data_IF_222842599123
#
_entry.id   IF_222842599123
#
_cell.length_a   1.000
_cell.length_b   1.000
_cell.length_c   1.000
_cell.angle_alpha   90.00
_cell.angle_beta   90.00
_cell.angle_gamma   90.00
#
_symmetry.space_group_name_H-M   'P 1'
#
loop_
_entity.id
_entity.type
_entity.pdbx_description
1 polymer ?
#
# COMPACT_ATOMS: atom_id res chain seq x y z
N UNK A 1 7.36 -17.27 6.33
CA UNK A 1 6.14 -16.82 7.45
C UNK A 1 6.93 -17.01 8.45
N UNK A 2 7.96 -17.62 8.70
CA UNK A 2 8.71 -18.00 9.87
C UNK A 2 8.56 -16.33 10.50
N UNK A 3 8.94 -15.60 10.34
CA UNK A 3 8.67 -14.18 11.02
C UNK A 3 7.07 -13.48 11.52
N UNK A 4 6.00 -14.06 11.01
CA UNK A 4 4.72 -13.86 11.56
C UNK A 4 4.80 -14.27 12.96
N UNK A 5 4.09 -13.37 13.76
CA UNK A 5 4.21 -12.84 14.88
C UNK A 5 2.88 -14.04 15.29
N UNK A 6 3.50 -15.73 15.96
CA UNK A 6 2.04 -16.89 16.24
C UNK A 6 1.56 -16.59 17.13
N UNK A 7 1.61 -15.49 18.21
CA UNK A 7 0.61 -15.63 19.57
C UNK A 7 -0.77 -14.77 18.86
N UNK A 8 -1.02 -14.57 17.92
CA UNK A 8 -2.42 -14.45 17.58
C UNK A 8 -2.69 -14.59 16.20
N UNK A 9 -3.45 -15.51 15.82
CA UNK A 9 -4.12 -16.14 14.75
C UNK A 9 -3.98 -15.52 13.45
N UNK A 10 -5.29 -13.83 14.18
CA UNK A 10 -4.70 -13.18 13.03
C UNK A 10 -3.80 -12.64 11.66
N UNK A 11 -2.37 -12.98 12.43
CA UNK A 11 -1.77 -12.79 11.51
C UNK A 11 -1.41 -13.66 10.22
N UNK A 12 -1.27 -14.68 10.76
CA UNK A 12 -1.55 -15.73 10.00
C UNK A 12 -2.48 -15.97 8.61
N UNK A 13 -3.58 -15.78 9.54
CA UNK A 13 -4.77 -15.85 8.71
C UNK A 13 -4.66 -14.81 7.14
N UNK A 14 -4.46 -13.59 7.99
CA UNK A 14 -4.65 -12.27 6.71
C UNK A 14 -3.06 -12.40 5.73
N UNK A 15 -2.44 -13.09 5.91
CA UNK A 15 -1.22 -13.46 5.45
C UNK A 15 -1.37 -14.84 4.39
N UNK A 16 -2.29 -15.62 5.17
CA UNK A 16 -2.80 -16.84 4.34
C UNK A 16 -3.84 -16.38 3.28
N UNK A 17 -5.32 -15.47 3.75
CA UNK A 17 -5.93 -15.22 2.53
C UNK A 17 -5.09 -13.89 1.49
N UNK A 18 -4.56 -13.29 1.97
CA UNK A 18 -3.70 -12.11 0.94
C UNK A 18 -3.39 -13.08 -0.28
N UNK A 19 -2.57 -14.23 0.17
CA UNK A 19 -1.88 -14.97 -1.05
C UNK A 19 -3.42 -15.80 -1.81
N UNK A 20 -3.69 -16.44 -1.07
CA UNK A 20 -5.26 -16.94 -1.50
C UNK A 20 -5.82 -16.46 -2.82
N UNK A 21 -6.67 -15.17 -2.29
CA UNK A 21 -7.11 -14.06 -2.95
C UNK A 21 -6.39 -13.69 -4.55
N UNK A 22 -5.11 -13.48 -3.70
CA UNK A 22 -4.63 -12.87 -5.28
C UNK A 22 -3.68 -13.75 -6.12
N UNK A 23 -3.48 -15.23 -5.80
CA UNK A 23 -3.52 -16.58 -6.70
C UNK A 23 -2.24 -16.67 -6.64
N UNK A 24 -1.13 -15.83 -5.79
CA UNK A 24 -0.25 -15.90 -6.10
C UNK A 24 0.15 -14.82 -4.80
N UNK A 25 2.03 -15.18 -4.03
CA UNK A 25 2.79 -14.28 -3.23
C UNK A 25 2.52 -12.94 -3.83
N UNK A 26 2.97 -12.21 -3.21
CA UNK A 26 3.03 -10.79 -3.14
C UNK A 26 4.08 -10.48 -3.76
N UNK A 27 4.55 -9.64 -4.70
CA UNK A 27 5.36 -9.23 -5.31
C UNK A 27 6.11 -7.79 -5.41
N UNK A 28 7.19 -7.97 -4.43
CA UNK A 28 7.70 -6.52 -4.25
C UNK A 28 9.42 -6.29 -4.57
N UNK A 29 9.48 -5.18 -5.54
CA UNK A 29 10.62 -5.17 -6.41
C UNK A 29 11.47 -3.78 -5.97
N UNK A 30 12.52 -3.92 -5.13
CA UNK A 30 13.29 -2.66 -4.42
C UNK A 30 14.74 -2.19 -5.40
N UNK A 31 14.70 -1.31 -6.11
CA UNK A 31 16.12 -0.75 -6.28
C UNK A 31 17.10 -1.08 -5.61
N UNK A 32 17.98 -1.50 -6.28
CA UNK A 32 19.58 -1.77 -5.03
C UNK A 32 19.93 -0.50 -5.57
N UNK A 33 20.60 -0.02 -4.77
CA UNK A 33 21.86 0.89 -5.01
C UNK A 33 22.95 0.83 -5.56
N UNK A 34 23.37 1.24 -6.41
CA UNK A 34 24.14 0.50 -7.58
C UNK A 34 25.56 1.34 -7.19
N UNK A 35 26.62 0.92 -6.33
CA UNK A 35 27.65 1.09 -6.39
C UNK A 35 28.93 0.21 -7.27
N UNK A 36 30.33 0.63 -7.12
CA UNK A 36 31.72 0.09 -7.48
C UNK A 36 31.61 -1.65 -7.81
N UNK A 37 30.91 -2.15 -6.67
CA UNK A 37 30.76 -3.69 -6.51
C UNK A 37 29.67 -4.33 -6.54
N UNK A 38 28.80 -3.54 -6.83
CA UNK A 38 27.19 -4.11 -6.49
C UNK A 38 27.22 -5.31 -7.73
N UNK A 39 27.11 -6.42 -7.70
CA UNK A 39 26.74 -7.55 -7.78
C UNK A 39 25.27 -8.05 -8.41
N UNK A 40 25.59 -8.39 -10.38
CA UNK A 40 24.06 -8.54 -10.74
C UNK A 40 24.01 -10.15 -11.36
N UNK A 41 22.99 -10.70 -11.60
CA UNK A 41 22.03 -10.39 -10.66
C UNK A 41 21.74 -10.21 -9.22
N UNK A 42 21.12 -9.64 -8.49
CA UNK A 42 20.70 -9.50 -6.75
C UNK A 42 20.05 -10.71 -6.35
N UNK A 43 20.66 -11.07 -4.66
CA UNK A 43 19.92 -12.70 -4.71
C UNK A 43 18.73 -12.60 -4.93
N UNK A 44 18.50 -14.01 -5.84
CA UNK A 44 17.00 -13.87 -6.03
C UNK A 44 16.13 -12.93 -6.73
N UNK A 45 16.66 -12.23 -7.60
CA UNK A 45 16.20 -11.11 -8.80
C UNK A 45 15.32 -11.82 -9.47
N UNK A 46 14.32 -11.11 -9.54
CA UNK A 46 13.60 -11.74 -10.84
C UNK A 46 14.20 -11.39 -12.25
N UNK A 47 13.80 -12.19 -13.06
CA UNK A 47 14.85 -12.02 -14.89
C UNK A 47 14.44 -10.72 -15.31
N UNK A 48 13.37 -10.22 -15.01
CA UNK A 48 13.18 -9.14 -15.71
C UNK A 48 13.81 -7.63 -14.73
N UNK A 49 14.48 -7.79 -13.66
CA UNK A 49 14.61 -7.29 -12.64
C UNK A 49 15.66 -7.20 -11.43
N UNK A 50 16.82 -7.56 -12.31
CA UNK A 50 18.03 -8.42 -11.84
C UNK A 50 18.73 -7.01 -11.19
N UNK A 51 18.33 -5.89 -11.45
CA UNK A 51 19.38 -4.79 -10.14
C UNK A 51 17.73 -4.57 -8.97
N UNK A 52 16.90 -5.46 -8.84
CA UNK A 52 15.83 -5.34 -7.69
C UNK A 52 16.11 -5.75 -6.70
N UNK A 53 15.95 -5.87 -5.19
CA UNK A 53 16.16 -6.69 -4.10
C UNK A 53 14.62 -7.34 -4.41
N UNK A 54 14.35 -8.52 -4.43
CA UNK A 54 12.93 -9.11 -4.53
C UNK A 54 12.48 -9.78 -2.81
N UNK A 55 11.44 -9.50 -3.04
CA UNK A 55 10.74 -9.80 -1.80
C UNK A 55 9.65 -10.30 -1.92
N UNK A 56 9.50 -11.77 -1.17
CA UNK A 56 8.13 -12.48 -1.53
C UNK A 56 7.12 -12.44 -0.74
N UNK A 57 7.54 -11.46 0.52
CA UNK A 57 6.37 -12.15 1.93
C UNK A 57 6.05 -11.08 2.61
N UNK A 58 4.79 -10.90 3.02
CA UNK A 58 3.58 -10.20 3.90
C UNK A 58 4.70 -9.20 4.80
N UNK A 59 5.30 -9.92 5.73
CA UNK A 59 6.49 -9.55 6.48
C UNK A 59 7.75 -8.82 6.10
N UNK A 60 7.86 -8.74 4.88
CA UNK A 60 8.79 -7.70 4.43
C UNK A 60 8.33 -6.19 4.59
N UNK A 61 7.15 -5.93 4.62
CA UNK A 61 6.62 -4.42 4.36
C UNK A 61 5.77 -4.34 5.74
N UNK A 62 5.00 -5.41 6.68
CA UNK A 62 4.24 -5.28 7.40
C UNK A 62 4.99 -5.81 9.21
N UNK A 63 5.96 -6.52 8.72
CA UNK A 63 7.40 -6.55 9.93
C UNK A 63 7.82 -4.96 10.03
N UNK A 64 7.95 -3.86 9.18
CA UNK A 64 8.35 -2.44 9.43
C UNK A 64 7.58 -1.75 10.71
N UNK A 65 8.33 -0.99 11.27
CA UNK A 65 7.33 -0.22 12.16
C UNK A 65 7.32 1.26 11.56
N UNK A 66 6.29 1.92 12.18
CA UNK A 66 5.49 3.20 12.16
C UNK A 66 5.52 4.02 13.41
N UNK A 67 5.68 5.44 13.18
CA UNK A 67 4.85 6.72 13.84
C UNK A 67 3.68 6.73 13.78
N UNK A 68 2.71 6.48 15.03
CA UNK A 68 1.35 7.16 14.19
C UNK A 68 0.64 8.04 15.15
N UNK A 69 0.18 9.01 14.90
CA UNK A 69 0.14 10.26 15.82
C UNK A 69 -2.25 9.97 15.11
N UNK A 70 -2.82 9.79 16.54
CA UNK A 70 -4.24 10.32 16.36
C UNK A 70 -4.70 11.41 17.08
N UNK A 71 -5.45 12.31 16.25
CA UNK A 71 -5.86 13.31 16.90
C UNK A 71 -8.11 13.22 16.87
N UNK A 72 -8.02 14.12 17.88
CA UNK A 72 -9.37 13.99 18.43
C UNK A 72 -9.77 15.41 18.08
N UNK A 73 -10.59 15.35 16.33
CA UNK A 73 -11.52 16.54 15.94
C UNK A 73 -12.52 16.55 17.22
N UNK A 74 -13.64 18.24 17.36
CA UNK A 74 -14.44 18.51 17.98
C UNK A 74 -15.69 18.01 17.81
N UNK A 75 -15.79 17.74 15.87
CA UNK A 75 -17.12 17.04 15.57
C UNK A 75 -16.54 16.68 13.96
N UNK A 76 -17.57 15.68 13.61
CA UNK A 76 -17.17 15.47 12.33
C UNK A 76 -16.76 16.37 10.98
N UNK A 77 -17.33 17.70 11.02
CA UNK A 77 -17.16 18.83 10.34
C UNK A 77 -15.84 19.30 10.26
N UNK A 78 -15.25 19.33 11.97
CA UNK A 78 -13.86 19.07 12.13
C UNK A 78 -12.82 18.36 11.48
N UNK A 79 -13.14 17.31 11.64
CA UNK A 79 -12.40 15.81 11.32
C UNK A 79 -12.20 15.90 9.88
N UNK A 80 -13.47 16.26 9.07
CA UNK A 80 -13.07 16.25 7.52
C UNK A 80 -12.42 16.82 7.30
N UNK A 81 -12.25 18.31 7.55
CA UNK A 81 -11.42 19.52 7.11
C UNK A 81 -10.05 19.18 7.65
N UNK A 82 -9.90 18.17 9.06
CA UNK A 82 -8.54 18.13 9.56
C UNK A 82 -7.80 17.26 8.82
N UNK A 83 -8.52 16.15 8.31
CA UNK A 83 -8.34 15.21 7.41
C UNK A 83 -7.77 15.59 6.02
N UNK A 84 -8.51 16.47 4.89
CA UNK A 84 -7.89 17.32 4.46
C UNK A 84 -6.87 18.00 4.29
N UNK A 85 -7.11 18.86 5.40
CA UNK A 85 -5.60 19.38 5.67
C UNK A 85 -4.53 18.60 5.60
N UNK A 86 -4.31 17.53 6.30
CA UNK A 86 -3.12 16.83 6.59
C UNK A 86 -2.68 15.97 5.49
N UNK A 87 -3.49 15.69 4.41
CA UNK A 87 -3.06 15.08 3.38
C UNK A 87 -2.04 15.47 2.61
N UNK A 88 -1.91 16.60 2.18
CA UNK A 88 -0.62 17.15 1.50
C UNK A 88 0.54 16.95 2.32
N UNK A 89 0.99 16.75 3.35
CA UNK A 89 1.64 16.62 4.95
C UNK A 89 2.08 15.38 4.64
N UNK A 90 1.37 14.48 4.11
CA UNK A 90 1.86 13.19 4.28
C UNK A 90 2.95 12.62 3.30
N UNK A 91 3.01 12.79 2.30
CA UNK A 91 4.39 13.01 1.47
C UNK A 91 5.16 13.34 2.05
N UNK A 92 5.14 15.05 2.38
CA UNK A 92 6.35 16.01 2.98
C UNK A 92 6.90 14.75 3.95
N UNK A 93 6.23 14.38 4.81
CA UNK A 93 6.38 13.59 6.38
C UNK A 93 7.22 12.37 5.83
N UNK A 94 6.71 12.05 5.26
CA UNK A 94 7.28 10.62 4.34
C UNK A 94 8.71 10.84 4.17
N UNK A 95 9.04 11.42 3.20
CA UNK A 95 10.63 12.20 2.75
C UNK A 95 11.60 12.42 3.80
N UNK A 96 10.86 13.44 5.29
CA UNK A 96 11.30 13.93 5.39
C UNK A 96 11.76 13.12 7.10
N UNK A 97 11.08 12.06 7.32
CA UNK A 97 11.34 11.17 8.05
C UNK A 97 11.95 10.01 8.06
N UNK A 98 12.33 9.91 6.44
CA UNK A 98 13.06 8.53 5.99
C UNK A 98 13.86 7.92 6.99
N UNK A 99 13.77 6.63 6.82
CA UNK A 99 14.55 5.78 7.93
C UNK A 99 14.41 4.49 7.04
N UNK A 100 14.69 4.31 5.69
CA UNK A 100 14.55 2.77 5.21
C UNK A 100 14.94 2.50 4.57
N UNK A 101 16.36 2.96 4.49
CA UNK A 101 17.43 2.59 2.95
C UNK A 101 17.78 1.21 3.00
N UNK A 102 17.51 0.21 3.52
CA UNK A 102 18.24 -1.11 3.51
C UNK A 102 16.95 -2.20 3.77
N UNK A 103 17.09 -3.24 2.77
CA UNK A 103 16.06 -4.03 2.44
C UNK A 103 16.71 -5.22 2.16
N UNK A 104 16.64 -6.61 3.14
CA UNK A 104 16.77 -8.03 2.69
C UNK A 104 18.37 -8.04 2.50
N UNK A 105 19.32 -7.06 3.44
CA UNK A 105 20.72 -7.31 3.81
C UNK A 105 21.26 -6.28 2.40
N UNK A 106 20.94 -5.47 1.17
CA UNK A 106 20.94 -4.77 0.79
C UNK A 106 20.87 -3.45 0.78
N UNK A 107 21.61 -2.61 0.20
CA UNK A 107 21.68 -1.05 0.42
C UNK A 107 20.53 -0.46 -0.67
N UNK A 108 19.60 0.01 -0.87
CA UNK A 108 18.69 0.15 -1.67
C UNK A 108 18.28 1.76 -2.37
N UNK A 109 18.40 2.05 -3.65
CA UNK A 109 18.13 3.09 -4.42
C UNK A 109 16.47 3.96 -3.78
N UNK A 110 16.02 3.61 -2.41
CA UNK A 110 14.64 4.50 -1.86
C UNK A 110 15.17 4.41 -0.20
N UNK A 111 14.88 5.19 0.26
CA UNK A 111 15.13 5.70 1.76
C UNK A 111 13.92 5.70 2.90
N UNK A 112 12.49 5.33 2.05
CA UNK A 112 10.92 4.92 2.47
C UNK A 112 10.59 3.67 2.57
N UNK A 113 9.40 3.37 3.32
CA UNK A 113 9.17 2.23 3.64
C UNK A 113 7.65 2.37 2.75
N UNK A 114 6.98 3.03 2.21
CA UNK A 114 5.87 2.73 1.78
C UNK A 114 5.12 1.73 0.32
N UNK A 115 6.35 1.70 0.05
CA UNK A 115 6.07 1.48 -1.52
C UNK A 115 6.17 -0.62 -1.35
N UNK A 116 7.15 -0.35 0.37
CA UNK A 116 7.06 -2.26 0.33
C UNK A 116 6.02 -2.56 0.78
N UNK A 117 5.41 -1.49 2.26
CA UNK A 117 4.45 -2.21 3.00
C UNK A 117 3.18 -2.59 2.20
N UNK A 118 2.96 -1.42 0.96
CA UNK A 118 1.64 -1.13 -0.03
C UNK A 118 1.65 -2.42 -0.93
N UNK A 119 3.41 -3.08 -1.51
CA UNK A 119 3.04 -4.80 -2.19
C UNK A 119 2.87 -5.57 -1.12
N UNK A 120 3.36 -5.28 0.40
CA UNK A 120 3.07 -6.44 0.93
C UNK A 120 2.15 -6.96 1.42
N UNK A 121 0.87 -6.51 1.65
CA UNK A 121 -0.58 -6.85 1.24
C UNK A 121 -1.10 -6.33 0.37
N UNK A 122 -0.57 -6.18 -1.29
CA UNK A 122 -1.59 -5.94 -2.34
C UNK A 122 -1.93 -7.47 -2.62
N UNK A 123 -3.41 -7.52 -2.27
CA UNK A 123 -4.26 -9.04 -2.83
C UNK A 123 -4.64 -8.74 -4.04
N UNK A 124 -4.59 -7.87 -4.61
CA UNK A 124 -5.55 -7.24 -6.44
C UNK A 124 -4.49 -8.68 -7.14
N UNK A 125 -5.52 -9.46 -7.92
CA UNK A 125 -4.97 -9.84 -8.89
C UNK A 125 -4.41 -9.61 -10.44
N UNK A 126 -4.38 -10.51 -11.25
CA UNK A 126 -3.94 -10.16 -12.13
C UNK A 126 -4.80 -9.55 -12.96
N UNK A 127 -5.96 -9.67 -13.02
CA UNK A 127 -7.38 -9.16 -13.30
C UNK A 127 -7.31 -7.65 -13.17
N UNK A 128 -7.46 -7.75 -11.52
CA UNK A 128 -7.65 -6.35 -10.34
C UNK A 128 -6.55 -5.25 -11.21
N UNK A 129 -5.00 -6.13 -11.55
CA UNK A 129 -4.21 -4.93 -11.99
C UNK A 129 -3.95 -4.79 -13.30
N UNK A 130 -4.81 -4.85 -14.30
CA UNK A 130 -4.96 -5.20 -15.37
C UNK A 130 -3.94 -6.04 -16.19
N UNK A 131 -3.27 -6.91 -15.94
CA UNK A 131 -2.26 -7.64 -16.64
C UNK A 131 -2.84 -8.53 -17.44
N UNK A 132 -4.29 -9.25 -16.70
CA UNK A 132 -4.94 -9.90 -17.27
C UNK A 132 -6.77 -9.09 -18.02
N UNK A 133 -6.98 -10.55 -18.57
CA UNK A 133 -8.38 -9.59 -19.00
C UNK A 133 -9.41 -9.64 -17.91
N UNK A 134 -10.49 -8.74 -17.75
CA UNK A 134 -11.12 -8.84 -16.75
C UNK A 134 -12.08 -9.26 -17.10
N UNK A 135 -12.21 -10.79 -16.50
CA UNK A 135 -13.20 -12.04 -16.65
C UNK A 135 -14.20 -12.12 -15.16
N UNK A 136 -13.27 -12.43 -14.42
CA UNK A 136 -13.57 -13.00 -12.66
C UNK A 136 -14.14 -11.85 -12.06
N UNK A 137 -13.47 -10.41 -12.18
CA UNK A 137 -13.91 -9.56 -11.11
C UNK A 137 -14.35 -8.23 -11.84
N UNK A 138 -14.73 -7.16 -11.03
CA UNK A 138 -15.61 -6.40 -11.62
C UNK A 138 -15.01 -5.22 -11.91
N UNK A 139 -14.23 -5.05 -11.31
CA UNK A 139 -12.83 -3.52 -11.44
C UNK A 139 -11.67 -3.75 -11.47
N UNK A 140 -10.80 -3.00 -12.46
CA UNK A 140 -9.72 -2.34 -12.68
C UNK A 140 -9.03 -2.07 -11.40
N UNK A 141 -8.04 -1.93 -10.60
CA UNK A 141 -8.20 -1.41 -9.05
C UNK A 141 -6.46 -0.85 -9.38
N UNK A 142 -6.33 0.33 -9.44
CA UNK A 142 -4.94 0.86 -9.54
C UNK A 142 -4.18 1.22 -8.46
N UNK A 143 -4.61 1.03 -7.16
CA UNK A 143 -3.90 0.66 -5.92
C UNK A 143 -3.87 -0.44 -5.07
N UNK A 144 -2.76 -0.12 -4.30
CA UNK A 144 -2.95 -1.39 -3.11
C UNK A 144 -4.06 -1.21 -2.51
N UNK A 145 -4.93 -1.94 -1.58
CA UNK A 145 -5.57 -1.54 -0.54
C UNK A 145 -4.97 -0.64 0.47
N UNK A 146 -3.40 -0.83 0.52
CA UNK A 146 -2.36 -0.35 1.70
C UNK A 146 -1.76 0.84 0.81
N UNK A 147 -2.48 2.03 0.64
CA UNK A 147 -1.67 3.02 0.04
C UNK A 147 -1.85 4.76 0.32
N UNK A 148 -1.50 5.41 -0.54
CA UNK A 148 -2.13 6.67 -0.14
C UNK A 148 -3.52 7.23 -0.92
N UNK A 149 -4.02 8.11 0.45
CA UNK A 149 -5.66 8.28 0.45
C UNK A 149 -6.06 8.52 -1.08
N UNK A 150 -7.65 7.85 -1.32
CA UNK A 150 -7.86 8.48 -2.74
C UNK A 150 -8.68 10.03 -3.23
N UNK A 151 -9.29 10.17 -1.63
CA UNK A 151 -10.09 11.09 -2.07
C UNK A 151 -10.28 11.82 -0.84
N UNK A 152 -10.81 13.53 -1.05
CA UNK A 152 -10.68 14.57 0.13
C UNK A 152 -12.42 14.47 0.52
N UNK A 153 -12.47 14.25 1.69
CA UNK A 153 -13.75 14.36 2.55
C UNK A 153 -14.37 15.67 2.55
N UNK A 154 -13.87 16.96 3.00
CA UNK A 154 -14.63 17.69 3.27
C UNK A 154 -15.26 18.32 1.86
N UNK A 155 -16.45 19.35 2.18
CA UNK A 155 -16.51 19.97 0.81
C UNK A 155 -15.89 21.22 -0.11
N UNK A 156 -14.97 21.47 0.47
CA UNK A 156 -13.86 22.75 0.16
C UNK A 156 -12.70 22.04 -0.65
N UNK A 157 -12.90 20.24 -0.24
CA UNK A 157 -11.60 19.23 -0.83
C UNK A 157 -12.17 18.77 -2.14
N UNK A 158 -13.34 18.70 -2.24
CA UNK A 158 -14.37 18.34 -3.23
C UNK A 158 -13.52 18.13 -4.82
N UNK A 159 -13.55 19.58 -5.21
CA UNK A 159 -12.77 20.35 -6.26
C UNK A 159 -11.46 19.60 -7.02
N UNK A 160 -10.71 19.35 -5.42
CA UNK A 160 -9.42 18.40 -6.20
C UNK A 160 -9.35 17.00 -5.98
N UNK A 161 -10.78 16.69 -6.16
CA UNK A 161 -11.04 15.20 -6.61
C UNK A 161 -10.64 14.98 -8.12
N UNK A 162 -9.57 14.99 -7.94
CA UNK A 162 -9.37 14.86 -9.64
C UNK A 162 -9.02 13.22 -10.23
N UNK A 163 -9.09 12.36 -9.49
CA UNK A 163 -8.67 11.03 -9.78
C UNK A 163 -9.87 10.19 -9.65
N UNK A 164 -9.92 9.33 -10.85
CA UNK A 164 -11.55 8.47 -10.63
C UNK A 164 -11.55 7.63 -9.40
N UNK A 165 -12.67 7.94 -8.59
CA UNK A 165 -12.45 6.85 -7.61
C UNK A 165 -12.89 5.52 -7.95
N UNK A 166 -12.89 4.34 -7.49
CA UNK A 166 -13.45 3.45 -7.30
C UNK A 166 -14.49 2.98 -6.57
N UNK A 167 -15.59 2.69 -6.56
CA UNK A 167 -16.61 2.21 -5.35
C UNK A 167 -17.59 1.18 -5.95
N UNK A 168 -18.34 0.31 -4.85
CA UNK A 168 -19.15 -0.35 -5.09
C UNK A 168 -20.89 0.54 -5.33
N UNK A 169 -21.18 0.58 -5.86
CA UNK A 169 -22.29 1.91 -6.49
C UNK A 169 -24.06 1.25 -5.18
N UNK A 170 -23.60 -0.01 -4.73
CA UNK A 170 -24.57 -0.85 -4.08
C UNK A 170 -24.43 0.09 -2.92
N UNK A 171 -23.41 -0.14 -2.18
CA UNK A 171 -23.27 0.20 -0.73
C UNK A 171 -23.03 2.07 -0.87
N UNK A 172 -22.59 2.76 -1.78
CA UNK A 172 -22.95 4.00 -1.96
C UNK A 172 -24.06 4.54 -2.03
N UNK A 173 -24.96 3.63 -2.54
CA UNK A 173 -26.64 4.38 -2.55
C UNK A 173 -26.94 4.01 -1.60
N UNK A 174 -26.96 2.87 -0.49
CA UNK A 174 -27.18 2.62 0.85
C UNK A 174 -26.63 3.69 1.44
N UNK A 175 -25.57 3.97 1.68
CA UNK A 175 -24.72 5.37 2.87
C UNK A 175 -25.70 6.54 2.05
N UNK A 176 -26.12 7.08 1.03
CA UNK A 176 -26.98 8.02 0.11
C UNK A 176 -28.56 8.19 1.03
N UNK A 177 -29.21 6.81 0.83
CA UNK A 177 -30.23 6.51 1.20
C UNK A 177 -30.28 6.51 2.98
N UNK A 178 -29.20 6.59 3.54
CA UNK A 178 -28.86 6.87 4.92
C UNK A 178 -28.57 8.38 5.37
N UNK A 179 -28.30 8.90 4.58
CA UNK A 179 -28.65 10.82 4.80
C UNK A 179 -27.28 10.96 4.99
N UNK A 180 -25.84 9.87 4.45
CA UNK A 180 -24.81 10.79 4.34
C UNK A 180 -24.62 11.64 2.93
N UNK A 181 -23.98 12.57 3.11
CA UNK A 181 -23.67 13.51 2.13
C UNK A 181 -22.76 13.01 0.84
#
# INVERSE_FOLDING_TARGET
>A
DEAIFSGHPRFKNLTRNIRMRRGEKVCINVPVFKDEKTKYPVFEALQETPDHVYMDAMGFGMGNCCLQLTFQACNINEARYLYDQLTPLCPIMLAFTAASPIYRGYLTDIDCRWNVISASVDCRTMEERGLAPLKENQFRINKSRYDSIDSYLSENGEKYNDVPLLYNEEDYEKLRKGGID
#
